data_IF_411301337780
#
_entry.id   IF_411301337780
#
_cell.length_a   1.000
_cell.length_b   1.000
_cell.length_c   1.000
_cell.angle_alpha   90.00
_cell.angle_beta   90.00
_cell.angle_gamma   90.00
#
_symmetry.space_group_name_H-M   'P 1'
#
loop_
_entity.id
_entity.type
_entity.pdbx_description
1 polymer ?
#
# COMPACT_ATOMS: atom_id res chain seq x y z
N UNK A 1 6.09 10.60 10.57
CA UNK A 1 6.32 10.18 9.31
C UNK A 1 5.28 9.81 8.48
N UNK A 2 4.95 8.85 8.41
CA UNK A 2 3.37 8.09 7.72
C UNK A 2 2.32 8.96 7.47
N UNK A 3 2.20 9.78 8.06
CA UNK A 3 0.94 11.14 7.59
C UNK A 3 2.09 12.08 6.09
N UNK A 4 3.28 11.98 6.83
CA UNK A 4 3.69 13.80 5.44
C UNK A 4 4.15 12.40 3.95
N UNK A 5 4.43 11.12 4.64
CA UNK A 5 4.67 10.41 3.10
C UNK A 5 3.36 9.91 2.53
N UNK A 6 2.48 9.88 3.11
CA UNK A 6 1.21 9.81 2.31
C UNK A 6 0.55 11.09 1.53
N UNK A 7 0.88 12.03 2.57
CA UNK A 7 0.86 13.53 1.38
C UNK A 7 1.79 13.71 0.46
N UNK A 8 2.70 13.59 0.61
CA UNK A 8 4.18 12.94 -0.46
C UNK A 8 3.36 12.78 -1.80
N UNK A 9 2.70 11.35 -1.54
CA UNK A 9 2.42 10.57 -2.53
C UNK A 9 1.11 10.85 -3.43
N UNK A 10 -0.20 11.57 -2.43
CA UNK A 10 -1.32 12.56 -3.14
C UNK A 10 -0.70 13.35 -3.70
N UNK A 11 0.38 14.14 -3.24
CA UNK A 11 0.53 15.26 -4.40
C UNK A 11 1.24 15.32 -5.64
N UNK A 12 2.23 14.23 -4.98
CA UNK A 12 2.86 13.56 -6.85
C UNK A 12 2.68 12.42 -6.96
N UNK A 13 2.21 11.79 -6.84
CA UNK A 13 1.58 10.54 -7.30
C UNK A 13 2.46 10.17 -8.78
N UNK A 14 3.29 9.23 -8.90
CA UNK A 14 3.89 8.01 -9.96
C UNK A 14 5.24 9.31 -10.54
N UNK A 15 5.28 10.27 -9.57
CA UNK A 15 6.23 11.48 -9.63
C UNK A 15 7.86 10.85 -9.54
N UNK A 16 8.65 10.33 -10.11
CA UNK A 16 9.93 9.56 -10.23
C UNK A 16 11.01 10.28 -9.04
N UNK A 17 11.37 10.61 -8.35
CA UNK A 17 12.06 11.13 -6.29
C UNK A 17 11.53 11.61 -5.88
N UNK A 18 9.89 11.93 -6.48
CA UNK A 18 9.14 12.77 -5.22
C UNK A 18 7.80 11.78 -4.64
N UNK A 19 7.51 11.53 -5.55
CA UNK A 19 6.70 10.00 -4.93
C UNK A 19 7.47 9.35 -3.76
N UNK A 20 7.01 8.61 -2.82
CA UNK A 20 7.71 7.71 -1.59
C UNK A 20 7.74 6.37 -2.38
N UNK A 21 6.33 6.53 -2.61
CA UNK A 21 5.64 5.03 -2.26
C UNK A 21 5.79 4.78 -4.54
N UNK A 22 6.34 5.46 -5.58
CA UNK A 22 6.86 5.18 -6.74
C UNK A 22 8.15 4.54 -7.14
N UNK A 23 8.07 3.27 -7.65
CA UNK A 23 9.68 2.74 -8.06
C UNK A 23 10.14 3.22 -8.67
N UNK A 24 10.39 4.20 -9.30
CA UNK A 24 11.45 4.85 -10.42
C UNK A 24 10.92 4.06 -11.62
N UNK A 25 9.70 3.51 -12.13
CA UNK A 25 9.36 2.70 -13.29
C UNK A 25 9.57 1.38 -13.58
N UNK A 26 10.37 0.69 -12.43
CA UNK A 26 10.90 -0.77 -12.27
C UNK A 26 9.72 -1.06 -11.45
N UNK A 27 8.83 -2.67 -12.27
CA UNK A 27 7.70 -2.69 -11.72
C UNK A 27 8.12 -4.56 -11.03
N UNK A 28 9.02 -4.41 -10.68
CA UNK A 28 9.98 -5.63 -10.14
C UNK A 28 9.44 -5.54 -8.63
N UNK A 29 8.21 -6.81 -7.96
CA UNK A 29 7.93 -6.82 -7.22
C UNK A 29 8.72 -6.50 -5.84
N UNK A 30 9.74 -7.74 -6.07
CA UNK A 30 10.67 -7.46 -4.62
C UNK A 30 11.19 -6.11 -3.70
N UNK A 31 12.11 -5.33 -5.16
CA UNK A 31 12.74 -4.61 -5.06
C UNK A 31 12.10 -3.07 -4.99
N UNK A 32 10.89 -3.49 -5.28
CA UNK A 32 9.65 -2.17 -5.06
C UNK A 32 9.13 -2.22 -3.45
N UNK A 33 9.13 -4.09 -3.10
CA UNK A 33 8.57 -3.65 -1.64
C UNK A 33 9.61 -3.74 -0.64
N UNK A 34 10.78 -4.00 -1.11
CA UNK A 34 11.96 -3.36 -0.30
C UNK A 34 12.11 -2.05 -0.44
N UNK A 35 12.28 -1.13 -1.16
CA UNK A 35 11.97 0.24 -1.16
C UNK A 35 11.01 0.94 -0.65
N UNK A 36 9.60 0.64 -0.56
CA UNK A 36 8.64 0.79 0.63
C UNK A 36 9.46 0.71 1.78
N UNK A 37 9.73 -1.08 1.95
CA UNK A 37 9.79 -0.86 3.61
C UNK A 37 11.23 0.16 4.47
N UNK A 38 12.02 0.70 3.39
CA UNK A 38 13.19 1.16 3.43
C UNK A 38 12.68 2.36 3.74
N UNK A 39 11.26 2.98 3.37
CA UNK A 39 10.92 4.07 2.94
C UNK A 39 10.02 4.69 4.21
N UNK A 40 9.37 3.68 4.97
CA UNK A 40 8.68 3.20 6.18
C UNK A 40 9.02 2.91 7.31
N UNK A 41 10.00 2.19 7.33
CA UNK A 41 10.66 1.57 8.68
C UNK A 41 12.11 2.28 8.77
N UNK A 42 12.21 2.84 10.06
CA UNK A 42 13.57 2.88 10.24
C UNK A 42 14.31 1.51 11.41
N UNK A 43 15.38 1.66 11.03
CA UNK A 43 15.97 0.87 12.02
C UNK A 43 15.58 0.43 13.13
N UNK A 44 15.57 1.94 14.22
CA UNK A 44 14.94 2.31 15.21
C UNK A 44 13.94 0.82 16.02
N UNK A 45 12.63 1.09 14.53
CA UNK A 45 11.45 0.59 14.64
C UNK A 45 11.61 -1.36 14.61
N UNK A 46 12.90 -1.81 14.18
CA UNK A 46 12.97 -3.14 13.97
C UNK A 46 13.67 -3.08 15.48
N UNK A 47 14.82 -2.07 15.55
CA UNK A 47 15.36 -2.99 17.23
C UNK A 47 14.61 -2.55 18.70
N UNK A 48 13.38 -1.70 18.37
CA UNK A 48 11.87 -1.78 19.48
C UNK A 48 10.91 -2.79 19.30
N UNK A 49 11.21 -3.67 18.35
CA UNK A 49 10.69 -5.11 17.81
C UNK A 49 11.16 -6.02 18.58
N UNK A 50 12.25 -6.37 18.21
CA UNK A 50 13.29 -7.37 18.32
C UNK A 50 13.19 -7.21 19.87
N UNK A 51 13.29 -6.12 20.51
CA UNK A 51 13.62 -5.93 22.06
C UNK A 51 12.25 -6.17 23.02
N UNK A 52 11.42 -5.83 22.55
CA UNK A 52 9.81 -6.11 22.72
C UNK A 52 9.91 -7.57 23.09
N UNK A 53 10.23 -8.28 21.62
CA UNK A 53 9.89 -9.61 21.34
C UNK A 53 10.88 -10.71 22.37
N UNK A 54 12.18 -9.83 23.08
CA UNK A 54 13.00 -10.93 23.91
C UNK A 54 12.04 -10.39 25.25
N UNK A 55 11.34 -9.45 25.48
CA UNK A 55 10.83 -9.38 26.93
C UNK A 55 9.63 -9.98 26.90
N UNK A 56 8.91 -10.07 26.33
CA UNK A 56 7.82 -10.70 25.66
C UNK A 56 7.98 -12.40 25.90
N UNK A 57 9.13 -12.80 26.04
CA UNK A 57 9.66 -14.33 25.65
C UNK A 57 10.11 -14.39 27.35
N UNK A 58 11.00 -13.80 27.43
CA UNK A 58 11.55 -13.71 28.92
C UNK A 58 10.16 -13.69 29.95
N UNK A 59 8.69 -13.40 29.30
CA UNK A 59 8.25 -13.13 30.49
C UNK A 59 7.04 -14.66 30.36
N UNK A 60 7.49 -15.59 29.30
CA UNK A 60 7.01 -16.74 29.55
C UNK A 60 6.17 -16.49 28.09
N UNK A 61 5.96 -15.82 27.32
CA UNK A 61 5.16 -16.04 25.89
C UNK A 61 5.78 -17.47 25.02
N UNK A 62 5.20 -18.27 24.07
CA UNK A 62 5.80 -19.44 23.30
C UNK A 62 6.45 -18.13 22.51
N UNK A 63 7.52 -18.79 21.82
CA UNK A 63 8.56 -18.15 20.47
C UNK A 63 7.62 -18.53 19.19
N UNK A 64 6.58 -19.26 18.95
CA UNK A 64 5.82 -19.71 18.23
C UNK A 64 5.01 -18.45 18.31
N UNK A 65 4.62 -18.04 19.36
CA UNK A 65 3.03 -16.86 19.03
C UNK A 65 3.91 -15.69 18.98
N UNK A 66 5.36 -15.22 19.79
CA UNK A 66 6.30 -14.01 18.94
C UNK A 66 6.38 -14.16 17.67
N UNK A 67 6.96 -15.39 16.90
CA UNK A 67 7.00 -15.40 15.20
C UNK A 67 5.71 -14.87 14.43
N UNK A 68 4.78 -15.34 15.38
CA UNK A 68 3.50 -15.50 14.62
C UNK A 68 3.17 -13.93 14.42
N UNK A 69 2.97 -13.47 16.11
CA UNK A 69 2.49 -11.62 16.44
C UNK A 69 3.12 -10.84 15.63
N UNK A 70 4.67 -11.09 15.76
CA UNK A 70 5.79 -10.14 16.24
C UNK A 70 6.01 -10.16 15.18
N UNK A 71 6.22 -11.13 13.94
CA UNK A 71 7.29 -11.01 13.21
C UNK A 71 6.17 -11.45 11.57
N UNK A 72 5.80 -12.16 11.62
CA UNK A 72 4.94 -12.98 10.53
C UNK A 72 3.75 -12.01 10.29
N UNK A 73 2.88 -11.48 11.17
CA UNK A 73 1.37 -10.76 11.06
C UNK A 73 2.27 -9.27 10.51
N UNK A 74 2.66 -8.03 10.98
CA UNK A 74 3.26 -7.54 11.04
C UNK A 74 3.83 -6.99 9.64
N UNK A 75 4.68 -8.17 9.07
CA UNK A 75 5.42 -8.41 7.52
C UNK A 75 4.53 -8.42 6.35
N UNK A 76 3.31 -9.40 6.81
CA UNK A 76 2.36 -9.42 6.44
C UNK A 76 1.37 -8.27 5.61
N UNK A 77 0.72 -7.67 7.23
CA UNK A 77 -0.25 -6.35 6.76
C UNK A 77 1.19 -5.39 6.05
N UNK A 78 2.00 -5.24 6.17
CA UNK A 78 2.79 -4.22 5.17
C UNK A 78 2.99 -4.70 4.08
N UNK A 79 3.14 -6.25 3.48
CA UNK A 79 2.99 -6.53 2.40
C UNK A 79 1.75 -6.11 1.73
N UNK A 80 0.85 -6.39 2.20
CA UNK A 80 -0.54 -6.31 1.51
C UNK A 80 -0.98 -4.86 1.56
N UNK A 81 -0.80 -4.27 2.53
CA UNK A 81 -1.06 -2.64 2.15
C UNK A 81 -0.13 -1.85 1.13
N UNK A 82 1.51 -2.74 1.03
CA UNK A 82 2.40 -1.87 -0.44
C UNK A 82 1.36 -2.68 -1.65
N UNK A 83 1.09 -3.87 -1.92
CA UNK A 83 0.50 -4.72 -2.46
C UNK A 83 -0.80 -3.99 -3.26
N UNK A 84 -1.41 -3.68 -2.20
CA UNK A 84 -2.97 -2.93 -2.88
C UNK A 84 -3.21 -1.32 -2.76
N UNK A 85 -2.08 -1.10 -1.98
CA UNK A 85 -2.24 0.12 -2.10
C UNK A 85 -1.12 0.92 -2.60
N UNK A 86 -0.39 0.28 -3.06
CA UNK A 86 0.84 0.82 -3.69
C UNK A 86 1.25 0.25 -5.06
N UNK A 87 1.27 -1.01 -5.18
CA UNK A 87 2.26 -1.90 -6.63
C UNK A 87 0.69 -2.09 -7.67
N UNK A 88 -0.44 -2.68 -7.30
CA UNK A 88 -1.12 -2.59 -8.23
C UNK A 88 -1.99 -1.55 -8.23
N UNK A 89 -2.31 -0.34 -7.97
CA UNK A 89 -2.41 0.90 -8.26
C UNK A 89 -2.23 1.48 -9.49
N UNK A 90 -0.78 1.37 -8.99
CA UNK A 90 0.69 2.55 -9.53
C UNK A 90 1.51 1.47 -10.44
N UNK A 91 1.69 0.25 -10.83
CA UNK A 91 1.93 -0.67 -11.74
C UNK A 91 1.84 0.29 -12.81
N UNK A 92 2.77 0.14 -13.66
CA UNK A 92 2.86 0.65 -15.25
C UNK A 92 2.35 -0.33 -16.20
N UNK A 93 1.37 0.00 -17.07
CA UNK A 93 1.06 -1.39 -18.19
C UNK A 93 2.55 -1.77 -19.00
N UNK A 94 2.17 -3.12 -19.39
CA UNK A 94 3.50 -3.65 -20.14
C UNK A 94 3.78 -2.86 -21.77
N UNK A 95 2.42 -1.63 -21.76
CA UNK A 95 2.85 -1.76 -23.14
C UNK A 95 3.77 -0.25 -23.76
N UNK A 96 4.79 0.27 -22.76
CA UNK A 96 4.84 1.07 -23.04
C UNK A 96 6.76 0.90 -23.30
N UNK A 97 6.59 0.44 -24.57
CA UNK A 97 7.73 0.05 -25.54
C UNK A 97 8.82 1.18 -24.73
N UNK A 98 10.23 0.04 -24.82
CA UNK A 98 11.33 0.48 -24.75
C UNK A 98 11.67 2.24 -25.77
N UNK A 99 11.33 2.95 -24.73
CA UNK A 99 11.94 4.29 -25.28
C UNK A 99 10.90 5.50 -24.73
N UNK A 100 10.05 5.08 -24.29
CA UNK A 100 8.70 5.95 -23.56
C UNK A 100 9.50 6.90 -22.94
N UNK A 101 9.22 8.09 -22.44
CA UNK A 101 9.65 8.93 -21.16
C UNK A 101 9.01 8.34 -20.15
N UNK A 102 10.04 8.48 -18.93
CA UNK A 102 9.84 7.98 -17.53
C UNK A 102 8.31 7.95 -17.62
N UNK A 103 7.10 6.95 -17.12
CA UNK A 103 5.70 6.75 -16.92
C UNK A 103 5.45 7.47 -15.56
N UNK A 104 4.89 9.14 -15.69
CA UNK A 104 4.32 9.16 -14.78
C UNK A 104 2.78 9.32 -14.86
N UNK A 105 3.04 8.25 -13.65
CA UNK A 105 1.63 7.38 -12.73
C UNK A 105 0.92 8.10 -12.16
N UNK A 106 0.12 9.44 -12.95
CA UNK A 106 -0.69 10.62 -12.37
C UNK A 106 -1.92 9.59 -11.25
N UNK A 107 -2.42 10.58 -10.21
CA UNK A 107 -3.24 9.42 -9.47
C UNK A 107 -4.75 8.63 -10.37
N UNK A 108 -4.99 9.28 -11.06
CA UNK A 108 -6.77 9.13 -12.03
C UNK A 108 -6.28 8.12 -12.66
N UNK A 109 -5.50 7.78 -12.94
CA UNK A 109 -4.45 6.41 -13.62
C UNK A 109 -4.08 5.45 -12.98
N UNK A 110 -4.68 5.55 -11.44
CA UNK A 110 -4.64 4.66 -10.83
C UNK A 110 -5.76 3.79 -10.76
N UNK A 111 -4.93 2.35 -10.60
CA UNK A 111 -5.87 1.39 -10.62
C UNK A 111 -6.99 1.09 -9.55
N UNK A 112 -8.07 0.67 -9.36
CA UNK A 112 -9.37 0.49 -8.57
C UNK A 112 -9.83 -0.99 -8.99
N UNK A 113 -10.31 -1.47 -7.56
CA UNK A 113 -10.62 -2.77 -7.30
C UNK A 113 -12.25 -3.22 -8.07
N UNK A 114 -12.45 -4.41 -9.05
CA UNK A 114 -13.88 -4.30 -9.28
C UNK A 114 -14.64 -5.72 -8.00
N UNK A 115 -13.43 -5.69 -7.20
CA UNK A 115 -14.50 -5.99 -5.93
C UNK A 115 -15.51 -5.71 -5.49
N UNK A 116 -16.67 -6.86 -4.60
CA UNK A 116 -17.77 -6.27 -3.93
C UNK A 116 -17.31 -5.97 -3.33
N UNK A 117 -18.42 -5.13 -2.30
CA UNK A 117 -17.66 -4.42 -1.14
C UNK A 117 -17.30 -4.86 0.23
N UNK A 118 -17.31 -6.31 0.23
CA UNK A 118 -17.33 -6.89 1.24
C UNK A 118 -15.70 -7.98 0.95
N UNK A 119 -15.86 -8.10 -0.27
CA UNK A 119 -14.55 -8.69 -0.87
C UNK A 119 -13.37 -7.42 -0.54
N UNK A 120 -13.20 -6.70 -1.25
CA UNK A 120 -12.76 -5.48 -0.52
C UNK A 120 -12.53 -4.65 0.75
N UNK A 121 -13.05 -4.82 1.51
CA UNK A 121 -12.92 -5.21 3.00
C UNK A 121 -11.73 -6.07 3.15
N UNK A 122 -12.10 -6.85 3.12
CA UNK A 122 -11.47 -8.58 3.48
C UNK A 122 -10.06 -8.04 2.31
N UNK A 123 -9.75 -7.52 1.88
CA UNK A 123 -8.52 -7.47 0.96
C UNK A 123 -7.55 -6.39 1.49
N UNK A 124 -8.00 -5.24 1.52
CA UNK A 124 -7.49 -3.53 2.56
C UNK A 124 -8.08 -2.83 2.88
N UNK A 125 -9.52 -3.43 3.68
CA UNK A 125 -10.12 -2.44 4.33
C UNK A 125 -10.54 -1.23 2.90
N UNK A 126 -10.98 -1.85 2.13
CA UNK A 126 -11.21 -0.84 0.52
C UNK A 126 -9.80 0.15 -0.11
N UNK A 127 -8.90 0.10 0.81
CA UNK A 127 -7.33 0.72 0.29
C UNK A 127 -7.43 -0.20 -1.12
N UNK A 128 -7.52 -0.79 -1.80
CA UNK A 128 -8.00 -1.25 -3.01
C UNK A 128 -8.99 -0.84 -3.89
N UNK A 129 -9.70 0.59 -3.42
CA UNK A 129 -10.51 1.44 -4.08
C UNK A 129 -9.45 2.57 -4.38
N UNK A 130 -8.53 1.92 -4.69
CA UNK A 130 -7.34 3.28 -4.54
C UNK A 130 -7.38 4.37 -5.24
N UNK A 131 -8.15 4.76 -6.79
CA UNK A 131 -8.41 5.50 -7.17
C UNK A 131 -9.90 6.67 -6.25
N UNK A 132 -10.88 6.28 -5.65
CA UNK A 132 -11.64 6.49 -4.98
C UNK A 132 -10.59 7.47 -4.02
N UNK A 133 -10.01 7.36 -3.11
CA UNK A 133 -8.75 6.95 -1.99
C UNK A 133 -8.17 8.36 -2.42
N UNK A 134 -7.65 8.61 -3.91
CA UNK A 134 -7.08 9.71 -3.99
C UNK A 134 -8.50 10.55 -4.53
N UNK A 135 -9.22 9.93 -5.29
CA UNK A 135 -10.09 11.45 -5.38
C UNK A 135 -10.66 12.19 -4.18
N UNK A 136 -10.86 11.00 -2.95
CA UNK A 136 -11.49 11.48 -1.66
C UNK A 136 -10.36 11.54 -0.63
N UNK A 137 -9.36 12.16 -0.54
CA UNK A 137 -8.02 11.47 0.28
C UNK A 137 -8.59 11.70 1.89
N UNK A 138 -8.92 12.54 2.00
CA UNK A 138 -10.61 12.68 3.86
C UNK A 138 -11.19 11.66 4.05
N UNK A 139 -11.44 10.71 2.70
CA UNK A 139 -12.74 9.85 3.21
C UNK A 139 -12.07 8.51 3.87
N UNK A 140 -12.68 8.19 5.06
CA UNK A 140 -12.06 7.39 6.14
C UNK A 140 -12.48 6.00 4.67
N UNK A 141 -11.64 4.82 5.41
CA UNK A 141 -11.73 3.38 4.37
C UNK A 141 -13.44 3.17 4.55
N UNK A 142 -14.05 3.00 5.82
CA UNK A 142 -15.77 2.60 5.12
C UNK A 142 -16.58 3.38 4.61
N UNK A 143 -16.12 4.67 3.86
CA UNK A 143 -16.90 5.29 2.71
C UNK A 143 -16.21 5.35 1.45
N UNK A 144 -15.11 4.52 1.75
CA UNK A 144 -14.95 4.47 -0.01
C UNK A 144 -16.20 3.58 -1.19
N UNK A 145 -17.04 3.23 -0.37
CA UNK A 145 -17.46 2.37 -1.22
C UNK A 145 -18.81 3.48 -1.82
N UNK A 146 -19.09 4.67 -0.77
CA UNK A 146 -19.75 4.97 -1.18
C UNK A 146 -19.15 6.47 -1.93
N UNK A 147 -17.70 6.53 -1.76
CA UNK A 147 -17.02 7.21 -2.85
C UNK A 147 -17.20 6.86 -4.26
N UNK A 148 -17.26 5.65 -4.30
CA UNK A 148 -17.26 4.74 -5.79
C UNK A 148 -18.63 4.84 -6.30
N UNK A 149 -19.46 4.98 -5.35
CA UNK A 149 -21.16 4.95 -6.35
C UNK A 149 -21.07 6.46 -6.32
N UNK A 150 -20.78 7.38 -5.53
CA UNK A 150 -20.92 8.95 -6.21
C UNK A 150 -19.79 9.07 -7.76
N UNK A 151 -19.22 8.19 -7.78
CA UNK A 151 -17.99 8.23 -8.84
C UNK A 151 -18.39 7.89 -10.35
N UNK A 152 -19.66 7.18 -10.06
CA UNK A 152 -20.46 6.64 -11.60
C UNK A 152 -19.28 5.35 -11.62
N UNK A 153 -18.28 4.91 -11.17
CA UNK A 153 -18.13 3.91 -10.82
C UNK A 153 -18.20 2.57 -10.38
N UNK A 154 -19.60 2.39 -10.81
CA UNK A 154 -20.21 1.58 -10.29
C UNK A 154 -19.79 -0.28 -10.57
N UNK A 155 -20.26 -0.98 -9.63
CA UNK A 155 -19.67 -2.14 -9.70
C UNK A 155 -20.68 -2.78 -11.36
N UNK A 156 -19.42 -3.26 -12.29
CA UNK A 156 -19.79 -4.15 -13.10
C UNK A 156 -20.38 -5.35 -12.48
N UNK A 157 -22.23 -5.06 -12.34
CA UNK A 157 -22.97 -6.59 -12.08
C UNK A 157 -22.32 -7.93 -12.72
N UNK A 158 -22.23 -8.65 -11.34
CA UNK A 158 -21.64 -10.19 -12.21
C UNK A 158 -21.96 -11.03 -12.65
#
# INVERSE_FOLDING_TARGET
MLHRKHWEHHNHTGEVGKDPDFHRGNPGIVPWFASFMSSYMSMWQFARLAWWTVVMQLLGAPMANLLVFMAAAPILSAFRLFYFGTYMPHKPEPSAASGSPPVVMNWWKSRTSQASDLVSFLTCYHFDLHWEHHRWPFAPWWELPNCRRLSGRGLVPA
#
